data_IF_415319029145
#
_entry.id   IF_415319029145
#
_cell.length_a   1.000
_cell.length_b   1.000
_cell.length_c   1.000
_cell.angle_alpha   90.00
_cell.angle_beta   90.00
_cell.angle_gamma   90.00
#
_symmetry.space_group_name_H-M   'P 1'
#
loop_
_entity.id
_entity.type
_entity.pdbx_description
1 polymer ?
#
# COMPACT_ATOMS: atom_id res chain seq x y z
N UNK A 1 -6.31 -0.04 -20.54
CA UNK A 1 -6.76 -1.07 -19.71
C UNK A 1 -8.06 -0.20 -18.68
N UNK A 2 -9.20 -1.12 -18.21
CA UNK A 2 -9.71 -0.24 -17.43
C UNK A 2 -9.30 -0.10 -15.86
N UNK A 3 -9.68 0.86 -15.04
CA UNK A 3 -9.53 1.14 -13.51
C UNK A 3 -9.08 -0.63 -13.02
N UNK A 4 -10.20 -0.89 -12.69
CA UNK A 4 -10.84 -2.16 -11.96
C UNK A 4 -9.47 -3.47 -12.81
N UNK A 5 -9.33 -3.91 -14.18
CA UNK A 5 -7.57 -4.40 -13.97
C UNK A 5 -6.48 -4.14 -13.66
N UNK A 6 -6.12 -3.19 -13.45
CA UNK A 6 -5.08 -2.40 -13.05
C UNK A 6 -5.27 -2.80 -11.28
N UNK A 7 -6.43 -2.35 -10.90
CA UNK A 7 -6.22 -3.12 -9.51
C UNK A 7 -6.37 -4.58 -8.78
N UNK A 8 -6.79 -5.14 -9.84
CA UNK A 8 -6.70 -6.78 -9.76
C UNK A 8 -5.11 -6.93 -9.94
N UNK A 9 -4.96 -6.35 -10.61
CA UNK A 9 -3.02 -6.85 -10.85
C UNK A 9 -2.65 -6.36 -9.68
N UNK A 10 -2.42 -5.16 -9.03
CA UNK A 10 -2.29 -4.73 -8.27
C UNK A 10 -2.45 -5.46 -6.75
N UNK A 11 -3.32 -5.98 -6.42
CA UNK A 11 -4.00 -7.27 -5.27
C UNK A 11 -3.36 -8.15 -5.91
N UNK A 12 -3.12 -9.00 -6.78
CA UNK A 12 -1.87 -9.85 -7.08
C UNK A 12 -0.78 -10.10 -6.89
N UNK A 13 0.02 -8.77 -7.28
CA UNK A 13 1.13 -8.47 -6.97
C UNK A 13 1.21 -8.64 -5.48
N UNK A 14 0.61 -8.24 -4.77
CA UNK A 14 0.62 -8.39 -3.31
C UNK A 14 0.62 -10.11 -2.70
N UNK A 15 -0.42 -10.61 -3.05
CA UNK A 15 -0.81 -12.28 -3.01
C UNK A 15 0.66 -12.74 -3.30
N UNK A 16 0.83 -12.58 -4.44
CA UNK A 16 2.00 -13.58 -5.13
C UNK A 16 3.40 -12.70 -4.55
N UNK A 17 3.88 -12.03 -3.45
CA UNK A 17 5.17 -11.55 -3.19
C UNK A 17 5.54 -10.66 -4.43
N UNK A 18 5.13 -10.43 -5.29
CA UNK A 18 6.11 -9.62 -6.38
C UNK A 18 6.10 -8.09 -5.93
N UNK A 19 7.56 -8.05 -5.62
CA UNK A 19 7.72 -6.66 -5.11
C UNK A 19 8.27 -5.60 -5.96
N UNK A 20 8.80 -6.25 -7.36
CA UNK A 20 9.30 -5.51 -7.98
C UNK A 20 8.07 -5.53 -9.25
N UNK A 21 7.21 -6.02 -9.37
CA UNK A 21 5.57 -6.14 -9.77
C UNK A 21 4.96 -4.78 -9.07
N UNK A 22 5.02 -4.96 -8.05
CA UNK A 22 4.23 -4.11 -7.24
C UNK A 22 4.62 -2.68 -7.33
N UNK A 23 5.45 -2.21 -6.97
CA UNK A 23 6.32 -1.06 -7.80
C UNK A 23 6.09 -0.31 -9.15
N UNK A 24 6.30 -1.42 -10.15
CA UNK A 24 5.98 -1.30 -11.28
C UNK A 24 4.65 -0.92 -12.11
N UNK A 25 3.25 -1.91 -11.24
CA UNK A 25 2.28 -1.27 -11.20
C UNK A 25 1.45 -0.42 -10.57
N UNK A 26 2.35 0.04 -9.61
CA UNK A 26 1.84 1.45 -8.70
C UNK A 26 2.34 2.66 -9.88
N UNK A 27 3.51 2.86 -10.43
CA UNK A 27 3.82 3.84 -11.22
C UNK A 27 2.87 3.95 -12.37
N UNK A 28 2.63 2.18 -13.26
CA UNK A 28 1.47 2.66 -14.61
C UNK A 28 0.16 3.27 -13.48
N UNK A 29 -0.42 2.62 -13.07
CA UNK A 29 -1.50 3.55 -12.15
C UNK A 29 -1.64 4.63 -11.85
N UNK A 30 -0.68 5.76 -11.33
CA UNK A 30 -0.46 6.79 -11.56
C UNK A 30 -0.34 7.35 -12.56
N UNK A 31 0.19 6.67 -13.83
CA UNK A 31 0.65 7.26 -14.87
C UNK A 31 -0.55 7.34 -15.73
N UNK A 32 -1.63 6.31 -15.32
CA UNK A 32 -3.17 6.08 -15.81
C UNK A 32 -4.32 7.16 -15.19
N UNK A 33 -3.17 8.30 -14.19
CA UNK A 33 -4.52 9.16 -13.67
C UNK A 33 -5.23 8.40 -12.38
N UNK A 34 -4.58 7.70 -12.22
CA UNK A 34 -5.95 6.86 -10.88
C UNK A 34 -5.25 7.46 -9.38
N UNK A 35 -5.99 8.28 -8.78
CA UNK A 35 -5.26 8.87 -7.25
C UNK A 35 -4.60 7.63 -6.51
N UNK A 36 -3.40 8.34 -5.78
CA UNK A 36 -2.83 7.64 -5.05
C UNK A 36 -3.56 6.63 -3.83
N UNK A 37 -4.51 7.39 -3.14
CA UNK A 37 -5.27 6.93 -2.24
C UNK A 37 -6.24 5.88 -3.17
N UNK A 38 -7.01 5.53 -3.80
CA UNK A 38 -7.47 4.81 -5.07
C UNK A 38 -6.79 3.70 -5.23
N UNK A 39 -5.56 3.87 -4.97
CA UNK A 39 -4.27 2.50 -5.36
C UNK A 39 -4.06 1.30 -4.98
N UNK A 40 -4.03 2.55 -3.23
CA UNK A 40 -4.00 1.99 -1.81
C UNK A 40 -5.03 0.86 -1.42
N UNK A 41 -6.76 1.72 -1.77
CA UNK A 41 -7.79 0.91 -0.81
C UNK A 41 -8.44 0.24 -1.93
N UNK A 42 -8.13 0.09 -3.34
CA UNK A 42 -9.28 -0.90 -4.12
C UNK A 42 -7.95 -1.77 -5.01
N UNK A 43 -6.54 -1.21 -4.58
CA UNK A 43 -5.65 -2.13 -5.02
C UNK A 43 -4.50 -3.06 -4.01
N UNK A 44 -4.08 -2.32 -3.37
CA UNK A 44 -3.28 -2.50 -2.23
C UNK A 44 -3.67 -3.48 -1.19
N UNK A 45 -4.33 -2.86 -0.24
CA UNK A 45 -5.31 -3.12 0.85
C UNK A 45 -5.93 -4.42 0.33
N UNK A 46 -6.42 -4.57 -0.50
CA UNK A 46 -7.18 -6.10 -0.94
C UNK A 46 -6.07 -6.92 -0.64
N UNK A 47 -5.20 -6.63 -0.97
CA UNK A 47 -4.14 -7.70 -1.68
C UNK A 47 -3.68 -8.45 0.08
N UNK A 48 -3.66 -7.01 0.66
CA UNK A 48 -2.90 -7.24 2.02
C UNK A 48 -4.09 -8.27 3.07
N UNK A 49 -5.19 -7.57 2.70
CA UNK A 49 -6.25 -8.14 3.42
C UNK A 49 -6.23 -9.94 3.26
N UNK A 50 -6.55 -10.36 1.59
CA UNK A 50 -6.13 -11.66 1.28
C UNK A 50 -4.61 -12.30 2.35
N UNK A 51 -3.73 -11.89 1.81
CA UNK A 51 -2.75 -12.06 2.54
C UNK A 51 -2.48 -12.49 4.20
N UNK A 52 -3.72 -11.70 4.88
CA UNK A 52 -3.92 -11.54 6.46
C UNK A 52 -4.94 -12.99 6.47
N UNK A 53 -6.04 -13.03 6.08
CA UNK A 53 -6.86 -14.19 5.91
C UNK A 53 -6.14 -15.75 5.06
N UNK A 54 -5.04 -15.56 4.45
CA UNK A 54 -4.24 -16.72 4.18
C UNK A 54 -3.48 -17.22 5.69
N UNK A 55 -2.83 -16.47 6.13
CA UNK A 55 -1.87 -16.66 7.48
C UNK A 55 -2.68 -16.89 8.58
N UNK A 56 -4.21 -16.24 8.93
CA UNK A 56 -4.89 -16.95 10.25
C UNK A 56 -5.03 -18.18 9.86
N UNK A 57 -5.67 -18.34 8.17
CA UNK A 57 -6.04 -20.33 7.87
C UNK A 57 -4.68 -20.85 7.90
N UNK A 58 -4.01 -20.18 8.20
CA UNK A 58 -2.25 -21.28 8.16
C UNK A 58 -2.02 -21.78 6.64
N UNK A 59 -2.69 -21.41 5.45
CA UNK A 59 -2.01 -21.47 4.37
C UNK A 59 -0.59 -20.52 3.34
N UNK A 60 0.02 -19.87 4.57
CA UNK A 60 1.32 -19.06 4.49
C UNK A 60 1.33 -19.14 5.74
N UNK A 61 2.65 -18.81 5.64
CA UNK A 61 3.54 -18.59 6.31
C UNK A 61 4.25 -17.27 6.70
N UNK A 62 4.96 -16.65 8.00
CA UNK A 62 5.67 -15.32 8.00
C UNK A 62 6.32 -15.20 7.12
N UNK A 63 7.36 -16.11 6.81
CA UNK A 63 8.15 -15.33 4.97
C UNK A 63 7.55 -14.93 4.13
N UNK A 64 5.83 -15.13 3.85
CA UNK A 64 5.42 -14.54 2.61
C UNK A 64 4.61 -13.63 3.17
N UNK A 65 4.25 -13.60 4.19
CA UNK A 65 3.67 -12.02 4.95
C UNK A 65 4.95 -10.97 4.76
N UNK A 66 6.08 -11.47 4.96
CA UNK A 66 6.89 -10.46 4.91
C UNK A 66 7.74 -9.60 4.01
N UNK A 67 7.50 -11.03 2.36
CA UNK A 67 7.68 -10.28 1.09
C UNK A 67 6.50 -9.38 0.81
N UNK A 68 5.41 -9.89 1.32
CA UNK A 68 4.03 -9.03 0.82
C UNK A 68 3.91 -7.93 1.73
N UNK A 69 4.64 -7.63 2.49
CA UNK A 69 4.62 -6.59 3.15
C UNK A 69 6.22 -5.32 2.60
N UNK A 70 7.35 -6.20 2.57
CA UNK A 70 8.27 -5.17 1.53
C UNK A 70 7.23 -5.22 0.13
N UNK A 71 6.45 -5.72 -0.51
CA UNK A 71 5.88 -5.24 -1.58
C UNK A 71 5.31 -4.04 -1.60
N UNK A 72 4.23 -4.26 -0.43
CA UNK A 72 3.49 -2.98 -0.32
C UNK A 72 4.50 -1.23 0.00
N UNK A 73 5.75 -1.81 1.10
CA UNK A 73 6.39 -0.92 1.21
C UNK A 73 7.14 -0.19 0.05
N UNK A 74 7.27 -0.94 -0.81
CA UNK A 74 7.62 -0.77 -2.65
C UNK A 74 6.81 0.07 -3.11
N UNK A 75 5.57 0.05 -2.95
CA UNK A 75 4.54 0.76 -3.48
C UNK A 75 4.64 2.15 -3.06
N UNK A 76 4.39 2.16 -1.27
CA UNK A 76 4.17 3.32 -0.67
C UNK A 76 5.17 4.25 -0.92
N UNK A 77 6.77 3.61 -1.09
CA UNK A 77 7.68 4.40 -1.27
C UNK A 77 7.58 5.77 -2.44
N UNK A 78 7.00 5.14 -3.45
CA UNK A 78 6.42 5.79 -4.67
C UNK A 78 5.01 7.11 -4.35
N UNK A 79 3.63 6.24 -3.50
CA UNK A 79 2.71 6.71 -3.02
C UNK A 79 2.94 7.55 -2.21
N UNK A 80 4.02 7.84 -0.79
CA UNK A 80 4.03 9.20 -0.45
C UNK A 80 4.35 10.40 -0.30
N UNK A 81 5.15 10.00 -1.44
CA UNK A 81 5.02 11.90 -2.22
C UNK A 81 3.91 12.48 -3.18
N UNK A 82 3.69 11.41 -3.58
CA UNK A 82 2.34 11.65 -4.55
C UNK A 82 1.22 12.30 -3.74
N UNK A 83 0.97 11.30 -2.26
CA UNK A 83 -0.20 12.33 -1.09
C UNK A 83 0.59 13.65 -0.74
N UNK A 84 1.88 13.52 -0.31
CA UNK A 84 2.18 15.05 -0.45
C UNK A 84 1.91 15.99 -0.96
N UNK A 85 1.83 15.88 -1.87
CA UNK A 85 1.64 17.02 -3.47
C UNK A 85 0.37 17.08 -3.33
N UNK A 86 -0.85 16.77 -2.72
CA UNK A 86 -2.07 16.28 -3.05
C UNK A 86 -2.34 17.55 -1.78
N UNK A 87 -1.34 17.78 -0.80
CA UNK A 87 -1.13 19.00 0.45
C UNK A 87 -1.36 20.54 -0.94
N UNK A 88 -2.15 21.31 0.07
CA UNK A 88 -2.53 22.50 -0.70
C UNK A 88 -1.27 23.27 -0.26
N UNK A 89 -0.68 24.14 -0.89
CA UNK A 89 0.10 24.60 -0.17
C UNK A 89 -0.72 26.04 0.14
N UNK A 90 -0.09 25.91 1.68
CA UNK A 90 -0.96 27.29 2.20
C UNK A 90 -2.32 27.28 2.60
N UNK A 91 -2.54 26.16 2.87
CA UNK A 91 -3.47 25.65 4.37
C UNK A 91 -3.04 25.78 5.95
N UNK A 92 -3.18 26.65 6.17
CA UNK A 92 -2.74 26.54 8.07
C UNK A 92 -3.23 25.27 8.67
N UNK A 93 -2.17 24.36 8.98
CA UNK A 93 -2.69 22.84 9.62
C UNK A 93 -3.16 23.24 10.87
N UNK A 94 -4.23 22.63 10.47
CA UNK A 94 -5.62 22.22 11.63
C UNK A 94 -5.41 22.26 12.90
N UNK A 95 -3.70 22.33 13.55
CA UNK A 95 -3.09 21.51 14.69
C UNK A 95 -1.66 20.93 14.05
N UNK A 96 -0.86 20.34 15.79
CA UNK A 96 0.14 19.74 15.39
C UNK A 96 -0.48 18.17 16.12
N UNK A 97 -0.24 17.68 14.99
CA UNK A 97 -0.60 15.87 15.42
C UNK A 97 0.56 15.56 15.73
N UNK A 98 0.46 14.27 17.01
CA UNK A 98 2.08 13.29 17.47
C UNK A 98 0.68 11.98 17.38
N UNK A 99 1.67 11.86 16.19
CA UNK A 99 1.27 9.80 15.74
C UNK A 99 2.69 8.83 16.61
N UNK A 100 2.16 7.68 16.77
CA UNK A 100 3.03 6.81 17.29
C UNK A 100 2.81 5.54 16.88
N UNK A 101 3.86 4.70 17.01
CA UNK A 101 3.58 3.15 16.97
C UNK A 101 3.73 2.64 18.34
N UNK A 102 3.05 1.74 19.05
CA UNK A 102 2.83 1.50 20.40
C UNK A 102 4.38 0.55 20.92
N UNK A 103 4.65 0.39 22.01
CA UNK A 103 5.95 -0.07 22.28
C UNK A 103 5.64 -1.47 21.79
N UNK A 104 6.70 -2.43 21.89
CA UNK A 104 6.54 -3.43 20.85
C UNK A 104 5.58 -4.27 20.09
N UNK A 105 4.82 -2.90 18.99
CA UNK A 105 4.71 -3.37 17.59
C UNK A 105 5.53 -2.68 16.89
N UNK A 106 5.82 -3.33 15.64
CA UNK A 106 6.40 -3.19 14.15
C UNK A 106 5.76 -2.44 13.47
N UNK A 107 4.50 -2.71 13.36
CA UNK A 107 3.57 -2.29 11.85
C UNK A 107 3.14 -0.75 11.72
N UNK A 108 3.98 -0.83 11.14
CA UNK A 108 4.33 1.03 10.48
C UNK A 108 2.96 1.72 9.10
N UNK A 109 3.07 0.61 8.63
CA UNK A 109 2.57 0.60 7.25
C UNK A 109 1.45 1.43 7.04
N UNK A 110 0.51 1.32 8.00
CA UNK A 110 -1.02 1.51 8.01
C UNK A 110 -0.68 3.12 8.83
N UNK A 111 0.55 3.56 9.73
CA UNK A 111 0.72 4.85 10.62
C UNK A 111 1.75 5.68 9.68
N UNK A 112 2.24 5.29 8.32
CA UNK A 112 2.91 6.18 7.65
C UNK A 112 2.20 6.79 6.65
N UNK A 113 0.55 5.98 6.76
CA UNK A 113 -0.28 6.75 5.90
C UNK A 113 -0.79 8.16 6.02
#
# INVERSE_FOLDING_TARGET
MTNTEIFNKLTNAIVTQDIAGCAKLTQEALDAGISPLDIITKGLSPGMKIIGDKFEAAEIFLPQIMMSGKAMSSAMEILTPELEKTRVEGEEGTGLAITFVAEGDIHDIGHRL
#
